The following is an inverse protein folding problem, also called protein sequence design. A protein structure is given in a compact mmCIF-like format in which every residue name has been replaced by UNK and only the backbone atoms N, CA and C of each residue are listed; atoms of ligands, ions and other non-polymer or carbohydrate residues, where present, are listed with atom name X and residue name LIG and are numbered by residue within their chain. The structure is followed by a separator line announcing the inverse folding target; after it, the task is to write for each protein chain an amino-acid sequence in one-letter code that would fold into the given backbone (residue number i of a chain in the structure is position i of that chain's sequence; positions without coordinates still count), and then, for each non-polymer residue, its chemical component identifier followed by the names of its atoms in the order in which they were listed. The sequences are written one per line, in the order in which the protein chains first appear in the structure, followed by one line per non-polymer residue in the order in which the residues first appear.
data_IF_754345334338
#
_entry.id   IF_754345334338
#
_cell.length_a   1.000
_cell.length_b   1.000
_cell.length_c   1.000
_cell.angle_alpha   90.00
_cell.angle_beta   90.00
_cell.angle_gamma   90.00
#
_symmetry.space_group_name_H-M   'P 1'
#
loop_
_entity.id
_entity.type
_entity.pdbx_description
1 polymer ?
#
# COMPACT_ATOMS: atom_id res chain seq x y z
N UNK A 1 -6.39 18.66 17.80
CA UNK A 1 -6.19 17.28 17.17
C UNK A 1 -6.63 15.45 17.01
N UNK A 2 -7.65 15.70 16.55
CA UNK A 2 -8.87 14.08 16.81
C UNK A 2 -7.73 13.50 15.59
N UNK A 3 -7.54 12.52 16.28
CA UNK A 3 -7.12 10.96 15.26
C UNK A 3 -8.15 10.71 14.70
N UNK A 4 -7.78 10.28 13.08
CA UNK A 4 -8.69 9.98 12.25
C UNK A 4 -9.62 8.42 13.01
N UNK A 5 -11.14 8.53 12.32
CA UNK A 5 -11.27 7.46 12.85
C UNK A 5 -10.75 5.82 12.01
N UNK A 6 -10.73 4.74 12.96
CA UNK A 6 -9.64 3.78 11.89
C UNK A 6 -9.76 3.73 10.76
N UNK A 7 -11.70 3.43 10.15
CA UNK A 7 -12.15 3.29 9.27
C UNK A 7 -11.68 3.87 8.26
N UNK A 8 -11.41 5.29 8.56
CA UNK A 8 -11.02 6.59 7.49
C UNK A 8 -10.04 6.29 7.02
N UNK A 9 -9.09 6.04 8.24
CA UNK A 9 -7.46 5.88 7.89
C UNK A 9 -7.17 4.81 7.22
N UNK A 10 -8.43 3.45 7.08
CA UNK A 10 -8.08 2.39 6.22
C UNK A 10 -8.68 2.97 4.83
N UNK A 11 -9.59 3.51 4.68
CA UNK A 11 -10.13 4.22 3.33
C UNK A 11 -8.95 5.03 2.78
N UNK A 12 -8.03 5.67 3.42
CA UNK A 12 -7.74 6.77 2.74
C UNK A 12 -5.95 5.95 2.33
N UNK A 13 -5.64 5.32 2.68
CA UNK A 13 -4.52 4.16 2.92
C UNK A 13 -5.34 3.22 1.16
N UNK A 14 -6.09 2.34 0.90
CA UNK A 14 -6.56 1.77 -0.20
C UNK A 14 -6.66 3.02 -1.06
N UNK A 15 -6.91 4.13 -1.09
CA UNK A 15 -7.48 4.88 -1.93
C UNK A 15 -6.04 5.35 -2.75
N UNK A 16 -4.53 5.58 -1.30
CA UNK A 16 -3.16 5.82 -1.61
C UNK A 16 -2.69 4.62 -2.57
N UNK A 17 -3.49 3.53 -2.10
CA UNK A 17 -2.63 2.24 -3.15
C UNK A 17 -2.93 2.06 -4.41
N UNK A 18 -4.27 2.18 -4.74
CA UNK A 18 -5.16 2.37 -5.46
C UNK A 18 -4.22 3.29 -6.50
N UNK A 19 -4.33 4.43 -6.36
CA UNK A 19 -3.37 5.73 -6.96
C UNK A 19 -2.12 5.42 -7.52
N UNK A 20 -1.44 4.68 -6.60
CA UNK A 20 0.22 4.41 -6.64
C UNK A 20 0.09 3.72 -7.33
N UNK A 21 -0.64 2.15 -7.54
CA UNK A 21 -0.63 1.14 -8.41
C UNK A 21 -1.50 1.59 -9.92
N UNK A 22 -1.98 2.48 -9.65
CA UNK A 22 -2.48 2.95 -11.24
C UNK A 22 -1.20 3.66 -12.01
N UNK A 23 -0.69 4.58 -10.80
CA UNK A 23 0.85 5.48 -11.21
C UNK A 23 1.84 4.54 -11.99
N UNK A 24 2.20 3.72 -11.27
CA UNK A 24 3.24 2.58 -11.55
C UNK A 24 2.96 2.15 -12.87
N UNK A 25 1.71 1.26 -13.08
CA UNK A 25 1.19 1.11 -14.42
C UNK A 25 1.69 1.52 -15.76
N UNK A 26 0.70 3.13 -15.84
CA UNK A 26 1.40 4.20 -16.15
C UNK A 26 2.43 4.38 -16.83
N UNK A 27 3.71 4.65 -15.66
CA UNK A 27 4.58 4.67 -15.95
C UNK A 27 5.61 3.21 -16.24
N UNK A 28 4.76 2.35 -15.84
CA UNK A 28 5.71 0.86 -17.17
C UNK A 28 5.10 0.80 -18.09
N UNK A 29 3.96 1.27 -18.59
CA UNK A 29 3.56 1.51 -19.81
C UNK A 29 4.72 2.18 -20.43
N UNK A 30 4.80 3.46 -20.06
CA UNK A 30 5.88 4.77 -20.77
C UNK A 30 7.10 4.20 -20.79
N UNK A 31 7.98 3.43 -19.93
CA UNK A 31 9.17 2.91 -20.30
C UNK A 31 9.01 1.74 -21.31
N UNK A 32 8.41 0.92 -21.00
CA UNK A 32 8.02 0.16 -22.39
C UNK A 32 8.18 0.96 -23.73
N UNK A 33 7.51 1.80 -23.63
CA UNK A 33 7.63 2.80 -24.87
C UNK A 33 8.46 3.22 -25.54
N UNK A 34 9.21 3.73 -24.40
CA UNK A 34 10.68 4.22 -24.18
C UNK A 34 11.60 3.47 -24.71
N UNK A 35 11.46 2.16 -24.17
CA UNK A 35 13.05 1.13 -24.36
C UNK A 35 12.72 0.73 -26.18
N UNK A 36 11.11 0.45 -26.43
CA UNK A 36 11.22 0.42 -28.02
C UNK A 36 11.72 1.33 -28.83
N UNK A 37 11.39 2.76 -28.56
CA UNK A 37 12.08 4.30 -29.42
C UNK A 37 13.52 4.10 -29.35
N UNK A 38 14.37 4.01 -27.93
CA UNK A 38 15.31 3.58 -28.35
C UNK A 38 16.49 2.56 -28.85
N UNK A 39 15.68 1.53 -28.97
CA UNK A 39 16.12 0.22 -29.83
C UNK A 39 16.26 0.64 -31.11
N UNK A 40 14.91 1.55 -31.87
CA UNK A 40 14.45 2.11 -33.22
C UNK A 40 15.95 3.31 -32.98
N UNK A 41 15.97 4.05 -32.22
CA UNK A 41 17.20 4.58 -32.81
C UNK A 41 18.56 4.29 -33.13
N UNK A 42 18.71 3.33 -31.92
CA UNK A 42 19.80 2.47 -32.40
C UNK A 42 19.98 2.08 -33.79
N UNK A 43 18.80 1.49 -34.02
CA UNK A 43 19.04 0.64 -35.56
C UNK A 43 19.48 2.05 -36.25
N UNK A 44 19.02 3.15 -36.12
CA UNK A 44 18.39 4.11 -37.21
C UNK A 44 19.86 5.16 -37.29
N UNK A 45 20.84 5.33 -35.81
CA UNK A 45 22.01 5.58 -35.81
C UNK A 45 22.91 4.78 -35.33
N UNK A 46 24.00 4.39 -35.78
CA UNK A 46 24.94 3.20 -35.14
C UNK A 46 26.04 3.65 -35.39
N UNK A 47 26.42 5.64 -35.17
CA UNK A 47 27.89 5.71 -34.95
C UNK A 47 27.59 5.87 -33.37
N UNK A 48 29.14 6.58 -32.92
CA UNK A 48 29.54 6.57 -31.71
C UNK A 48 29.03 7.80 -31.00
N UNK A 49 27.92 8.55 -31.79
CA UNK A 49 27.26 9.94 -30.93
C UNK A 49 26.08 9.35 -31.19
N UNK A 50 25.19 8.17 -31.77
CA UNK A 50 24.17 7.51 -31.49
C UNK A 50 24.09 6.60 -30.49
N UNK A 51 24.98 5.91 -30.27
CA UNK A 51 25.71 5.22 -29.28
C UNK A 51 25.48 5.47 -27.64
N UNK A 52 26.26 6.83 -27.23
CA UNK A 52 26.72 7.61 -26.23
C UNK A 52 25.05 8.15 -26.12
N UNK A 53 24.14 8.51 -27.11
CA UNK A 53 23.00 8.92 -27.08
C UNK A 53 22.09 7.58 -26.09
N UNK A 54 22.08 6.81 -26.90
CA UNK A 54 21.35 5.41 -26.31
C UNK A 54 21.95 5.19 -24.62
N UNK A 55 23.04 5.30 -24.46
CA UNK A 55 23.75 4.97 -23.49
C UNK A 55 23.17 5.71 -22.14
N UNK A 56 23.31 7.39 -22.17
CA UNK A 56 22.50 8.42 -21.85
C UNK A 56 21.06 7.99 -21.43
N UNK A 57 20.18 7.82 -22.46
CA UNK A 57 18.25 7.53 -22.35
C UNK A 57 18.65 6.18 -21.62
N UNK A 58 19.13 5.48 -21.68
CA UNK A 58 19.27 4.23 -20.95
C UNK A 58 19.40 4.44 -19.62
N UNK A 59 20.49 5.13 -19.05
CA UNK A 59 20.43 5.57 -17.72
C UNK A 59 19.15 6.01 -17.43
N UNK A 60 18.31 7.22 -17.76
CA UNK A 60 17.21 7.84 -17.65
C UNK A 60 16.30 6.76 -17.23
N UNK A 61 15.86 6.19 -17.91
CA UNK A 61 15.25 4.83 -18.22
C UNK A 61 15.27 3.69 -16.97
N UNK A 62 16.54 3.47 -16.66
CA UNK A 62 16.76 2.32 -15.37
C UNK A 62 16.84 3.95 -14.00
N UNK A 63 16.62 4.96 -14.27
CA UNK A 63 15.73 5.88 -13.34
C UNK A 63 14.37 6.07 -12.82
N UNK A 64 13.62 5.90 -14.22
CA UNK A 64 11.85 5.63 -14.41
C UNK A 64 11.95 4.02 -14.02
N UNK A 65 12.56 2.98 -14.03
CA UNK A 65 12.34 1.96 -13.67
C UNK A 65 12.25 1.43 -12.37
N UNK A 66 13.17 2.22 -11.60
CA UNK A 66 13.59 2.25 -10.17
C UNK A 66 12.53 3.41 -9.48
N UNK A 67 11.87 4.03 -9.92
CA UNK A 67 10.74 5.16 -9.36
C UNK A 67 9.28 4.07 -9.73
N UNK A 68 9.26 3.57 -10.89
CA UNK A 68 7.63 2.72 -10.83
C UNK A 68 7.80 1.48 -9.76
N UNK A 69 9.12 0.69 -9.35
CA UNK A 69 9.23 -0.45 -8.48
C UNK A 69 9.22 0.73 -7.07
N UNK A 70 9.77 1.63 -6.92
CA UNK A 70 9.42 2.13 -5.70
C UNK A 70 7.77 2.64 -5.70
N UNK A 71 7.37 3.37 -6.68
CA UNK A 71 5.47 3.29 -6.51
C UNK A 71 4.83 1.83 -6.19
N UNK A 72 5.42 1.08 -6.93
CA UNK A 72 4.54 -0.49 -6.75
C UNK A 72 5.03 -1.12 -4.89
N UNK A 73 6.08 -1.00 -4.82
CA UNK A 73 6.55 -1.27 -3.40
C UNK A 73 5.59 -0.60 -2.42
N UNK A 74 5.62 0.69 -2.78
CA UNK A 74 4.73 1.46 -1.40
C UNK A 74 3.16 1.73 -1.48
N UNK A 75 2.80 1.54 -2.91
CA UNK A 75 1.23 0.37 -2.90
C UNK A 75 0.93 -0.65 -2.31
N UNK A 76 1.87 -1.25 -2.14
CA UNK A 76 1.52 -2.54 -1.65
C UNK A 76 1.57 -2.71 -0.16
N UNK A 77 2.88 -1.63 0.40
CA UNK A 77 2.70 -1.64 1.97
C UNK A 77 1.42 -1.10 2.48
N UNK A 78 1.27 -0.12 1.25
CA UNK A 78 -0.58 0.75 2.12
C UNK A 78 -1.65 0.00 1.72
N UNK A 79 -2.15 -1.19 1.25
CA UNK A 79 -2.46 -1.99 1.09
C UNK A 79 -2.41 -3.18 2.39
N UNK A 80 -1.10 -3.12 2.63
CA UNK A 80 -1.16 -4.32 3.78
C UNK A 80 -1.38 -3.45 4.83
N UNK A 81 -0.96 -2.29 4.92
CA UNK A 81 -1.28 -1.63 6.11
C UNK A 81 -2.93 -1.29 6.31
N UNK A 82 -3.56 -0.84 5.56
CA UNK A 82 -5.28 -0.79 5.46
C UNK A 82 -6.10 -2.02 5.64
N UNK A 83 -5.49 -3.40 5.80
CA UNK A 83 -6.07 -4.57 6.28
C UNK A 83 -5.64 -4.67 7.36
N UNK A 84 -4.43 -4.69 8.04
CA UNK A 84 -3.69 -4.38 9.33
C UNK A 84 -4.82 -3.53 10.17
N UNK A 85 -5.00 -2.20 9.67
CA UNK A 85 -5.90 -1.27 10.53
C UNK A 85 -7.29 -1.91 10.57
N UNK A 86 -7.71 -2.34 9.17
CA UNK A 86 -9.21 -3.01 9.58
C UNK A 86 -9.21 -4.24 10.85
N UNK A 87 -8.42 -5.54 10.69
CA UNK A 87 -8.26 -6.07 11.60
C UNK A 87 -8.14 -5.46 13.06
N UNK A 88 -7.41 -4.44 13.82
CA UNK A 88 -6.84 -4.08 15.11
C UNK A 88 -8.67 -2.98 15.40
N UNK A 89 -9.37 -2.60 14.51
CA UNK A 89 -10.43 -2.03 14.84
C UNK A 89 -11.74 -2.65 15.05
N UNK A 90 -11.34 -4.10 14.83
CA UNK A 90 -12.66 -4.83 15.07
C UNK A 90 -12.19 -5.59 16.51
N UNK A 91 -13.24 -4.89 17.60
CA UNK A 91 -13.20 -4.96 18.88
C UNK A 91 -13.60 -6.56 19.13
N UNK A 92 -13.89 -7.49 18.27
CA UNK A 92 -14.46 -8.96 18.53
C UNK A 92 -13.29 -10.12 18.61
N UNK A 93 -12.09 -9.14 17.90
CA UNK A 93 -10.49 -10.08 17.52
C UNK A 93 -9.63 -10.24 18.62
N UNK A 94 -9.83 -9.92 19.94
CA UNK A 94 -9.02 -9.83 20.91
C UNK A 94 -8.45 -11.67 21.49
N UNK A 95 -6.82 -11.40 22.06
CA UNK A 95 -6.70 -13.14 21.86
C UNK A 95 -7.71 -13.98 22.46
N UNK A 96 -8.07 -15.00 22.29
CA UNK A 96 -8.47 -16.00 22.78
C UNK A 96 -7.75 -16.52 23.51
N UNK A 97 -8.00 -16.78 25.10
CA UNK A 97 -7.16 -17.61 26.51
C UNK A 97 -7.46 -18.72 25.97
N UNK A 98 -7.10 -20.24 25.83
CA UNK A 98 -7.63 -21.69 25.51
C UNK A 98 -7.63 -22.04 26.85
N UNK A 99 -8.64 -22.65 27.02
CA UNK A 99 -9.15 -23.08 27.76
C UNK A 99 -10.75 -22.81 28.74
N UNK A 100 -11.14 -21.43 28.19
CA UNK A 100 -12.35 -21.29 28.62
C UNK A 100 -13.12 -21.30 27.86
N UNK A 101 -14.05 -22.35 28.17
CA UNK A 101 -15.71 -22.05 27.07
C UNK A 101 -16.13 -20.93 27.07
N UNK A 102 -15.67 -19.55 26.78
CA UNK A 102 -16.00 -17.84 26.98
C UNK A 102 -16.89 -18.26 26.09
N UNK A 103 -18.63 -17.92 26.62
CA UNK A 103 -19.70 -17.69 26.29
C UNK A 103 -19.41 -16.24 26.56
N UNK A 104 -20.00 -15.45 25.34
CA UNK A 104 -19.62 -13.83 25.42
C UNK A 104 -20.93 -13.53 25.94
N UNK A 105 -20.92 -12.15 26.80
CA UNK A 105 -22.32 -11.58 27.67
C UNK A 105 -22.79 -10.75 26.29
N UNK A 106 -23.96 -10.90 26.01
CA UNK A 106 -24.68 -10.16 24.84
C UNK A 106 -24.82 -8.53 25.36
N UNK A 107 -24.12 -7.99 24.32
CA UNK A 107 -24.71 -6.65 24.94
C UNK A 107 -25.94 -6.16 24.85
N UNK A 108 -26.11 -5.55 26.09
CA UNK A 108 -27.32 -5.66 26.49
C UNK A 108 -28.43 -5.86 28.12
N UNK A 109 -27.12 -6.83 28.61
CA UNK A 109 -26.86 -7.27 30.20
C UNK A 109 -25.89 -6.94 30.89
N UNK A 110 -25.28 -6.11 30.82
CA UNK A 110 -24.15 -5.80 31.72
C UNK A 110 -24.41 -5.89 32.92
N UNK A 111 -22.73 -6.98 33.34
CA UNK A 111 -22.69 -7.22 34.56
C UNK A 111 -22.96 -5.82 35.74
N UNK A 112 -24.02 -6.45 36.96
CA UNK A 112 -24.55 -5.57 37.82
C UNK A 112 -23.11 -5.27 38.90
N UNK A 113 -21.88 -4.67 38.84
CA UNK A 113 -21.13 -4.62 39.95
C UNK A 113 -22.05 -4.56 41.42
N UNK A 114 -21.92 -5.12 42.17
CA UNK A 114 -22.70 -4.67 43.61
C UNK A 114 -21.75 -4.11 44.18
N UNK A 115 -22.90 -2.83 44.53
CA UNK A 115 -22.74 -1.52 45.19
C UNK A 115 -22.71 -2.33 47.20
N UNK A 116 -21.66 -1.55 47.69
CA UNK A 116 -21.61 -1.89 49.00
C UNK A 116 -22.65 -1.12 49.63
N UNK A 117 -23.17 -1.43 50.85
CA UNK A 117 -24.35 -0.28 51.48
C UNK A 117 -23.30 0.12 52.58
N UNK A 118 -23.65 1.72 52.04
CA UNK A 118 -23.03 2.98 52.85
C UNK A 118 -23.28 2.70 54.46
N UNK A 119 -22.43 3.10 55.22
CA UNK A 119 -22.53 2.67 56.87
C UNK A 119 -23.07 4.59 57.14
#
# INVERSE_FOLDING_TARGET
MTSPEPDAAAEELDEAARLLGSYAGELREACASVRALLADVAADWPDPTGAAWVDRADLLRRDLDRHTDDAADLAARATRAAVDGVRTADPASGPLLAGTDARRVQPGTGMRIATLPER
#
